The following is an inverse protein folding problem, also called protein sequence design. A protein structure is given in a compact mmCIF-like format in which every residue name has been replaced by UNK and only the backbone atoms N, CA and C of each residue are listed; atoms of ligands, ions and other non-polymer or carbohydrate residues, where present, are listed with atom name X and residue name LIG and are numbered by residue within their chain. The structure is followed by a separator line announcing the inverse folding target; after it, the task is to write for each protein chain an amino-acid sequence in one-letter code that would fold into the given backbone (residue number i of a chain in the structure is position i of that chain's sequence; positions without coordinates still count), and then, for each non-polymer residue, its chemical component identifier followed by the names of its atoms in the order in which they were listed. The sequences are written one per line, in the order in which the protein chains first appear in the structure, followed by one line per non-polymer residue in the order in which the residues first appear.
data_IF_618140444510
#
_entry.id   IF_618140444510
#
_cell.length_a   1.000
_cell.length_b   1.000
_cell.length_c   1.000
_cell.angle_alpha   90.00
_cell.angle_beta   90.00
_cell.angle_gamma   90.00
#
_symmetry.space_group_name_H-M   'P 1'
#
loop_
_entity.id
_entity.type
_entity.pdbx_description
1 polymer ?
#
# COMPACT_ATOMS: atom_id res chain seq x y z
N UNK A 1 -83.74 -20.36 -50.53
CA UNK A 1 -82.77 -20.31 -51.37
C UNK A 1 -81.57 -20.35 -51.54
N UNK A 2 -80.51 -21.24 -50.46
CA UNK A 2 -79.99 -22.18 -51.44
C UNK A 2 -78.63 -21.20 -52.35
N UNK A 3 -77.57 -21.52 -52.19
CA UNK A 3 -76.15 -22.27 -52.93
C UNK A 3 -75.34 -22.04 -51.92
N UNK A 4 -74.21 -23.11 -51.69
CA UNK A 4 -73.47 -23.40 -51.30
C UNK A 4 -72.58 -23.70 -52.88
N UNK A 5 -71.54 -24.12 -53.19
CA UNK A 5 -69.88 -24.31 -52.42
C UNK A 5 -68.79 -23.98 -53.72
N UNK A 6 -68.01 -23.22 -53.02
CA UNK A 6 -66.28 -23.62 -53.92
C UNK A 6 -65.37 -24.07 -53.05
N UNK A 7 -64.92 -25.69 -52.73
CA UNK A 7 -63.36 -25.95 -52.27
C UNK A 7 -62.76 -25.18 -53.23
N UNK A 8 -61.51 -24.90 -52.47
CA UNK A 8 -60.01 -24.58 -52.66
C UNK A 8 -59.27 -25.52 -51.89
N UNK A 9 -58.62 -26.71 -51.61
CA UNK A 9 -57.49 -26.86 -51.20
C UNK A 9 -56.08 -26.20 -51.36
N UNK A 10 -55.35 -25.59 -50.46
CA UNK A 10 -54.12 -25.21 -50.25
C UNK A 10 -53.22 -25.94 -49.68
N UNK A 11 -52.68 -27.30 -50.53
CA UNK A 11 -51.10 -28.03 -49.59
C UNK A 11 -50.39 -26.94 -49.44
N UNK A 12 -49.40 -27.61 -47.86
CA UNK A 12 -47.64 -27.02 -48.12
C UNK A 12 -47.62 -25.68 -47.34
N UNK A 13 -46.59 -25.49 -46.07
CA UNK A 13 -46.17 -26.32 -45.49
C UNK A 13 -45.57 -26.11 -44.58
N UNK A 14 -45.33 -27.29 -43.36
CA UNK A 14 -44.81 -27.38 -42.12
C UNK A 14 -43.06 -26.24 -42.26
N UNK A 15 -43.14 -25.71 -41.99
CA UNK A 15 -41.51 -24.86 -41.66
C UNK A 15 -41.57 -25.11 -40.23
N UNK A 16 -40.37 -26.20 -39.95
CA UNK A 16 -39.91 -26.54 -38.78
C UNK A 16 -39.07 -25.41 -38.80
N UNK A 17 -39.05 -25.01 -37.38
CA UNK A 17 -38.59 -23.58 -36.95
C UNK A 17 -37.38 -24.38 -36.22
N UNK A 18 -36.54 -24.55 -36.85
CA UNK A 18 -35.26 -25.10 -36.08
C UNK A 18 -34.92 -24.03 -34.90
N UNK A 19 -34.96 -24.27 -33.51
CA UNK A 19 -34.82 -23.71 -32.68
C UNK A 19 -33.06 -24.40 -32.20
N UNK A 20 -32.20 -23.78 -33.12
CA UNK A 20 -30.73 -23.45 -32.76
C UNK A 20 -30.62 -22.58 -31.28
N UNK A 21 -30.04 -23.21 -30.39
CA UNK A 21 -29.78 -22.84 -29.16
C UNK A 21 -29.07 -21.66 -29.42
N UNK A 22 -29.03 -20.57 -29.56
CA UNK A 22 -28.14 -19.21 -29.14
C UNK A 22 -27.07 -19.58 -28.29
N UNK A 23 -25.82 -20.46 -28.18
CA UNK A 23 -24.92 -20.41 -27.60
C UNK A 23 -24.97 -18.71 -27.16
N UNK A 24 -25.03 -18.85 -25.79
CA UNK A 24 -24.78 -17.61 -25.30
C UNK A 24 -23.19 -17.20 -24.58
N UNK A 25 -22.57 -16.54 -25.86
CA UNK A 25 -21.32 -16.28 -25.57
C UNK A 25 -21.46 -15.57 -23.97
N UNK A 26 -21.37 -16.18 -22.99
CA UNK A 26 -20.88 -15.16 -21.83
C UNK A 26 -19.74 -14.68 -22.45
N UNK A 27 -19.75 -13.78 -22.49
CA UNK A 27 -18.97 -12.17 -22.45
C UNK A 27 -18.28 -12.27 -21.07
N UNK A 28 -17.77 -12.98 -20.63
CA UNK A 28 -16.90 -12.82 -19.04
C UNK A 28 -16.09 -11.37 -19.15
N UNK A 29 -16.90 -10.52 -19.74
CA UNK A 29 -15.60 -8.98 -19.28
C UNK A 29 -14.89 -8.81 -17.98
N UNK A 30 -13.81 -9.64 -17.98
CA UNK A 30 -12.99 -9.22 -16.84
C UNK A 30 -12.61 -8.37 -16.70
N UNK A 31 -13.23 -7.64 -15.62
CA UNK A 31 -13.14 -6.45 -14.87
C UNK A 31 -11.26 -6.43 -14.42
N UNK A 32 -11.03 -5.95 -14.90
CA UNK A 32 -9.87 -5.83 -14.40
C UNK A 32 -9.82 -4.79 -13.43
N UNK A 33 -9.74 -5.38 -12.15
CA UNK A 33 -9.90 -4.88 -10.64
C UNK A 33 -8.55 -4.62 -10.59
N UNK A 34 -7.84 -3.36 -10.99
CA UNK A 34 -6.88 -2.64 -10.15
C UNK A 34 -6.72 -2.68 -8.78
N UNK A 35 -6.17 -3.81 -7.95
CA UNK A 35 -5.77 -4.04 -6.90
C UNK A 35 -4.75 -2.51 -6.81
N UNK A 36 -5.91 -1.66 -6.32
CA UNK A 36 -4.95 -0.60 -5.58
C UNK A 36 -4.21 -1.27 -4.32
N UNK A 37 -2.99 -0.79 -4.90
CA UNK A 37 -2.02 -0.91 -3.38
C UNK A 37 -2.44 -0.02 -2.02
N UNK A 38 -2.00 -0.59 -1.41
CA UNK A 38 -2.21 -0.30 0.02
C UNK A 38 -2.83 1.55 0.28
N UNK A 39 -3.68 1.70 0.57
CA UNK A 39 -3.66 3.39 0.69
C UNK A 39 -2.30 3.82 1.62
N UNK A 40 -1.91 5.21 1.56
CA UNK A 40 -0.93 5.93 2.30
C UNK A 40 -0.98 5.86 3.64
N UNK A 41 -2.28 5.69 4.65
CA UNK A 41 -2.55 5.46 5.68
C UNK A 41 -1.91 3.92 6.15
N UNK A 42 -2.24 3.02 5.13
CA UNK A 42 -1.56 1.94 5.48
C UNK A 42 -0.06 1.97 5.53
N UNK A 43 0.47 2.64 4.30
CA UNK A 43 1.94 2.44 4.42
C UNK A 43 2.37 3.13 5.69
N UNK A 44 1.94 4.36 5.99
CA UNK A 44 2.46 4.98 6.93
C UNK A 44 2.28 4.50 8.56
N UNK A 45 1.63 3.13 8.47
CA UNK A 45 1.32 2.12 9.59
C UNK A 45 2.50 1.55 9.69
N UNK A 46 2.69 0.89 8.22
CA UNK A 46 4.24 0.14 8.57
C UNK A 46 5.48 0.74 8.66
N UNK A 47 5.30 2.03 8.31
CA UNK A 47 7.01 2.88 8.32
C UNK A 47 6.51 3.07 9.84
N UNK A 48 5.15 3.62 10.62
CA UNK A 48 5.51 3.70 12.20
C UNK A 48 5.84 2.81 12.83
N UNK A 49 5.44 1.47 12.68
CA UNK A 49 5.62 0.29 12.88
C UNK A 49 7.14 0.01 12.92
N UNK A 50 7.71 -0.26 11.71
CA UNK A 50 9.55 -0.04 11.93
C UNK A 50 9.95 0.39 12.42
N UNK A 51 9.74 1.75 12.50
CA UNK A 51 9.98 2.82 13.28
C UNK A 51 10.26 2.45 14.50
N UNK A 52 9.17 2.29 15.04
CA UNK A 52 8.94 1.95 16.34
C UNK A 52 10.13 0.59 17.26
N UNK A 53 9.71 0.18 16.54
CA UNK A 53 10.57 -1.48 16.83
C UNK A 53 12.14 -0.85 16.08
N UNK A 54 12.74 -0.70 15.31
CA UNK A 54 13.98 0.51 15.25
C UNK A 54 14.51 1.04 16.58
N UNK A 55 13.82 1.84 17.31
CA UNK A 55 13.22 2.77 18.57
C UNK A 55 13.86 1.57 19.14
N UNK A 56 13.21 0.55 19.41
CA UNK A 56 13.30 -0.16 20.68
C UNK A 56 14.68 -0.89 20.61
N UNK A 57 15.01 -1.13 19.38
CA UNK A 57 16.15 -1.98 18.84
C UNK A 57 17.36 -1.13 19.49
N UNK A 58 17.46 0.02 18.91
CA UNK A 58 18.80 1.47 19.28
C UNK A 58 18.91 1.43 21.13
N UNK A 59 17.62 1.17 21.26
CA UNK A 59 17.53 1.42 22.90
C UNK A 59 17.92 0.33 23.54
N UNK A 60 17.86 -0.41 22.98
CA UNK A 60 18.15 -2.09 23.95
C UNK A 60 19.85 -2.39 23.27
N UNK A 61 20.45 -1.61 22.57
CA UNK A 61 21.77 -1.68 22.32
C UNK A 61 22.01 -3.20 21.15
N UNK A 62 20.60 -3.96 20.68
CA UNK A 62 20.90 -4.96 19.82
C UNK A 62 20.98 -4.96 18.58
N UNK A 63 21.84 -4.76 17.76
CA UNK A 63 22.65 -4.58 16.98
C UNK A 63 22.36 -5.59 15.74
N UNK A 64 21.99 -6.71 15.83
CA UNK A 64 21.49 -7.27 14.49
C UNK A 64 19.94 -6.76 14.72
N UNK A 65 18.84 -6.45 15.54
CA UNK A 65 17.66 -6.40 15.17
C UNK A 65 17.61 -4.94 14.92
N UNK A 66 18.66 -3.98 15.05
CA UNK A 66 19.03 -2.61 14.74
C UNK A 66 18.95 -2.43 13.29
N UNK A 67 20.09 -3.08 12.35
CA UNK A 67 20.02 -3.50 11.47
C UNK A 67 18.91 -4.02 10.65
N UNK A 68 18.65 -5.35 10.84
CA UNK A 68 16.69 -5.62 10.49
C UNK A 68 16.35 -5.04 10.53
N UNK A 69 16.08 -3.63 11.76
CA UNK A 69 14.45 -3.04 11.70
C UNK A 69 14.73 -1.88 10.84
N UNK A 70 16.20 -1.61 10.65
CA UNK A 70 16.37 -0.46 9.45
C UNK A 70 16.09 -0.78 8.04
N UNK A 71 16.80 -1.78 7.99
CA UNK A 71 16.05 -2.74 6.55
C UNK A 71 14.65 -2.59 6.19
N UNK A 72 13.96 -2.95 6.68
CA UNK A 72 12.48 -2.99 6.64
C UNK A 72 12.19 -2.00 6.97
N UNK A 73 12.56 -0.54 7.59
CA UNK A 73 11.99 0.35 7.85
C UNK A 73 12.48 1.24 6.04
N UNK A 74 13.60 1.18 5.55
CA UNK A 74 14.24 1.36 4.08
C UNK A 74 13.13 0.92 2.92
N UNK A 75 13.04 -0.36 3.23
CA UNK A 75 11.65 -1.35 2.54
C UNK A 75 10.58 -0.67 2.15
N UNK A 76 9.79 -0.25 3.36
CA UNK A 76 8.62 0.31 3.67
C UNK A 76 8.63 1.23 3.13
N UNK A 77 9.67 2.59 3.33
CA UNK A 77 10.10 3.66 2.03
C UNK A 77 9.79 3.67 0.94
N UNK A 78 10.93 2.90 0.35
CA UNK A 78 10.86 2.42 -1.25
C UNK A 78 9.60 2.55 -1.39
N UNK A 79 8.95 1.45 -0.86
CA UNK A 79 7.58 0.75 -1.29
C UNK A 79 6.39 1.50 -1.61
N UNK A 80 6.20 2.94 -0.53
CA UNK A 80 5.56 4.26 -0.19
C UNK A 80 6.06 5.38 -1.59
N UNK A 81 7.35 5.23 -2.04
CA UNK A 81 7.37 6.05 -2.97
C UNK A 81 7.60 5.52 -4.35
N UNK A 82 7.30 4.14 -4.92
CA UNK A 82 6.81 3.48 -5.66
C UNK A 82 5.08 3.43 -5.84
N UNK A 83 4.96 3.73 -5.17
CA UNK A 83 3.38 3.42 -4.99
C UNK A 83 1.84 4.51 -4.61
N UNK A 84 2.88 5.19 -3.81
CA UNK A 84 2.09 6.79 -3.29
C UNK A 84 2.79 7.99 -4.24
N UNK A 85 2.54 8.30 -5.18
CA UNK A 85 3.03 9.56 -5.55
C UNK A 85 2.48 10.78 -4.86
N UNK A 86 1.48 10.91 -5.12
CA UNK A 86 -0.16 12.19 -4.56
C UNK A 86 -0.77 11.22 -3.23
N UNK A 87 -1.12 12.54 -2.55
CA UNK A 87 -2.16 12.35 -1.40
C UNK A 87 -2.84 13.46 -1.14
N UNK A 88 -3.94 13.59 -1.21
CA UNK A 88 -4.51 15.25 -0.95
C UNK A 88 -4.11 16.47 -1.27
N UNK A 89 -3.52 16.24 -2.31
CA UNK A 89 -2.66 17.05 -3.60
C UNK A 89 -1.31 17.63 -2.79
N UNK A 90 -0.77 17.01 -2.15
CA UNK A 90 0.56 16.48 -1.35
C UNK A 90 1.75 15.73 -2.20
N UNK A 91 2.59 16.04 -2.89
CA UNK A 91 3.33 15.33 -3.56
C UNK A 91 4.72 14.15 -2.61
N UNK A 92 3.27 12.97 -2.36
CA UNK A 92 4.61 12.41 -0.87
C UNK A 92 5.54 11.29 -1.51
N UNK A 93 5.51 10.92 -2.51
CA UNK A 93 6.66 9.65 -3.14
C UNK A 93 8.51 11.00 -3.00
N UNK A 94 7.99 12.52 -3.18
CA UNK A 94 8.55 13.45 -3.23
C UNK A 94 9.52 13.54 -2.21
N UNK A 95 8.43 14.14 -0.99
CA UNK A 95 8.19 14.37 0.02
C UNK A 95 8.80 13.68 1.14
N UNK A 96 8.76 12.47 0.50
CA UNK A 96 9.78 11.01 1.78
C UNK A 96 11.08 11.07 1.13
N UNK A 97 11.25 11.11 -0.63
CA UNK A 97 12.29 11.33 -0.93
C UNK A 97 13.25 12.35 -0.38
N UNK A 98 12.40 13.67 -0.05
CA UNK A 98 13.57 14.57 -0.10
C UNK A 98 13.51 14.61 1.89
N UNK A 99 12.76 13.99 2.75
CA UNK A 99 12.70 14.35 3.80
C UNK A 99 12.85 13.21 5.06
N UNK A 100 13.00 11.76 4.63
CA UNK A 100 12.74 10.92 5.15
C UNK A 100 14.44 9.74 4.78
N UNK A 101 14.06 9.68 3.34
CA UNK A 101 15.82 8.99 2.57
C UNK A 101 17.16 9.57 3.25
N UNK A 102 17.39 10.92 3.21
CA UNK A 102 18.51 11.42 4.18
C UNK A 102 18.90 10.82 5.19
N UNK A 103 17.72 11.16 6.52
CA UNK A 103 17.83 10.29 7.87
C UNK A 103 18.55 8.78 7.88
N UNK A 104 17.60 8.29 6.92
CA UNK A 104 17.82 6.76 6.77
C UNK A 104 19.07 6.76 6.44
N UNK A 105 19.92 6.99 5.17
CA UNK A 105 20.73 6.80 4.81
C UNK A 105 22.16 7.48 5.72
N UNK A 106 22.08 8.42 6.70
CA UNK A 106 22.76 8.37 7.54
C UNK A 106 22.21 7.93 9.15
N UNK A 107 21.22 7.09 9.08
CA UNK A 107 21.07 6.02 10.11
C UNK A 107 21.74 4.82 9.74
N UNK A 108 22.19 4.14 8.72
CA UNK A 108 22.77 3.10 7.74
C UNK A 108 24.25 3.70 8.51
N UNK A 109 24.67 4.75 7.65
CA UNK A 109 26.17 4.93 7.91
C UNK A 109 26.37 5.00 9.72
N UNK A 110 25.49 5.17 10.34
CA UNK A 110 25.41 5.02 11.96
C UNK A 110 25.98 3.76 12.77
N UNK A 111 24.49 2.67 12.28
CA UNK A 111 24.77 1.69 12.26
C UNK A 111 25.85 0.59 11.48
N UNK A 112 26.64 0.95 10.55
CA UNK A 112 27.53 0.59 10.08
C UNK A 112 29.12 1.03 11.06
N UNK A 113 29.02 2.05 11.33
CA UNK A 113 29.55 2.78 12.87
C UNK A 113 29.76 1.42 13.77
N UNK A 114 28.88 1.03 14.20
CA UNK A 114 28.45 0.64 15.37
C UNK A 114 29.05 1.46 16.82
N UNK A 115 28.49 2.90 16.25
CA UNK A 115 29.28 4.03 17.91
C UNK A 115 27.60 4.15 18.21
N UNK A 116 27.34 3.31 18.76
CA UNK A 116 25.97 3.47 19.72
C UNK A 116 25.27 5.38 19.91
N UNK A 117 26.12 5.76 20.31
CA UNK A 117 25.55 7.49 20.38
C UNK A 117 25.60 8.32 19.27
N UNK A 118 26.33 7.83 17.89
CA UNK A 118 25.72 8.31 16.82
C UNK A 118 24.59 7.37 16.28
N UNK A 119 24.18 6.35 16.68
CA UNK A 119 23.47 5.45 16.03
C UNK A 119 21.77 5.92 16.74
N UNK A 120 21.87 6.50 18.23
CA UNK A 120 20.52 7.11 19.25
C UNK A 120 20.49 8.84 18.32
N UNK A 121 21.68 9.23 17.66
CA UNK A 121 21.43 10.52 17.40
C UNK A 121 20.96 10.56 16.26
N UNK A 122 21.26 9.66 15.48
CA UNK A 122 20.80 9.57 14.07
C UNK A 122 19.31 9.32 13.93
N UNK A 123 19.30 8.23 14.59
CA UNK A 123 17.71 7.91 14.97
C UNK A 123 16.73 8.65 15.54
N UNK A 124 17.21 9.60 16.48
CA UNK A 124 16.55 10.70 16.64
C UNK A 124 16.53 12.09 15.50
N UNK A 125 17.07 11.93 14.93
CA UNK A 125 17.00 13.19 13.75
C UNK A 125 15.92 12.32 12.57
N UNK A 126 15.81 10.88 12.51
CA UNK A 126 15.16 10.18 11.54
C UNK A 126 13.68 10.32 12.17
N UNK A 127 13.19 10.26 13.67
CA UNK A 127 11.64 10.40 14.30
C UNK A 127 12.07 12.14 13.80
N UNK A 128 12.63 13.48 13.92
CA UNK A 128 12.26 14.62 13.69
C UNK A 128 12.26 14.46 11.95
N UNK A 129 12.78 13.58 11.55
CA UNK A 129 12.25 14.18 9.94
C UNK A 129 10.57 13.37 9.67
N UNK A 130 9.79 12.73 10.57
CA UNK A 130 8.73 11.95 10.00
C UNK A 130 7.72 13.20 10.58
N UNK A 131 8.15 13.94 11.26
CA UNK A 131 7.09 15.16 11.80
C UNK A 131 7.20 16.20 11.64
N UNK A 132 8.83 16.50 10.36
CA UNK A 132 8.59 17.52 9.65
C UNK A 132 7.71 16.88 8.40
N UNK A 133 7.91 15.80 7.67
CA UNK A 133 7.02 15.65 6.88
C UNK A 133 5.46 15.44 7.17
N UNK A 134 5.25 15.31 8.44
CA UNK A 134 3.40 15.59 8.83
C UNK A 134 2.99 16.82 8.90
N UNK A 135 4.13 17.75 9.26
CA UNK A 135 3.86 19.36 9.24
C UNK A 135 3.76 19.87 7.95
N UNK A 136 5.05 19.27 7.04
CA UNK A 136 4.87 19.90 5.58
C UNK A 136 3.35 19.65 4.88
N UNK A 137 2.69 18.44 5.32
CA UNK A 137 1.28 18.00 4.31
C UNK A 137 0.13 18.29 5.53
N UNK A 138 0.05 18.73 6.35
CA UNK A 138 -1.22 19.70 7.15
C UNK A 138 -1.45 18.21 8.18
N UNK A 139 -0.57 17.75 8.17
CA UNK A 139 -0.80 16.45 9.17
C UNK A 139 0.14 16.68 10.58
N UNK A 140 0.64 17.52 11.41
CA UNK A 140 1.29 18.21 12.22
C UNK A 140 0.62 17.82 13.56
N UNK A 141 -0.44 17.41 13.83
CA UNK A 141 -1.06 16.69 14.86
C UNK A 141 -0.72 15.18 14.73
N UNK A 142 -0.11 14.39 14.24
CA UNK A 142 0.06 13.73 13.66
C UNK A 142 2.06 13.65 14.54
N UNK A 143 2.36 13.47 16.19
CA UNK A 143 3.77 13.44 16.62
C UNK A 143 4.09 12.12 16.61
N UNK A 144 5.40 12.03 16.04
CA UNK A 144 6.13 10.57 16.38
C UNK A 144 7.10 11.17 17.24
N UNK A 145 7.47 10.10 18.55
CA UNK A 145 7.91 10.03 19.13
C UNK A 145 9.76 8.68 18.80
N UNK A 146 10.35 9.17 19.73
CA UNK A 146 11.17 7.75 19.79
C UNK A 146 11.05 6.37 20.38
N UNK A 147 9.88 6.67 20.90
CA UNK A 147 9.33 5.09 21.52
C UNK A 147 9.70 4.28 22.34
N UNK A 148 11.05 5.28 22.94
CA UNK A 148 11.91 4.35 23.87
C UNK A 148 10.92 4.32 25.41
N UNK A 149 11.88 2.72 25.89
CA UNK A 149 10.91 2.77 27.42
C UNK A 149 9.51 2.17 27.15
N UNK A 150 8.86 2.23 25.88
CA UNK A 150 7.56 1.48 26.06
C UNK A 150 7.21 0.10 24.79
N UNK A 151 7.57 -0.87 25.32
CA UNK A 151 7.83 -1.87 24.39
C UNK A 151 6.05 -2.56 24.40
N UNK A 152 5.26 -2.29 23.19
CA UNK A 152 3.62 -3.11 23.34
C UNK A 152 4.21 -4.13 22.43
N UNK A 153 5.04 -4.51 21.85
CA UNK A 153 5.22 -5.99 21.03
C UNK A 153 5.84 -7.30 22.17
N UNK A 154 5.01 -8.05 21.82
CA UNK A 154 5.25 -9.13 22.22
C UNK A 154 6.74 -10.32 21.61
N UNK A 155 7.92 -9.14 21.56
CA UNK A 155 9.21 -9.27 21.23
C UNK A 155 10.22 -8.98 22.32
N UNK A 156 11.07 -9.49 22.34
CA UNK A 156 12.25 -8.64 23.06
C UNK A 156 13.20 -8.01 22.09
N UNK A 157 13.94 -7.09 22.54
CA UNK A 157 14.38 -6.09 22.06
C UNK A 157 16.16 -5.89 22.58
#
# INVERSE_FOLDING_TARGET
MIKHPAILLIAGTLTLAILLPACISNTYEKEVVEVAGPGLATQMNSIQHWSHKLGLSVEAENMELTDFYLHELEEAAEFLIETVEEYDGYPIAELTQVKLVPGLEALEAAVDSGEWEQIRRDYTGLVASCNSCHTATDHGYIVITEGYGNNPFNQEF
#
